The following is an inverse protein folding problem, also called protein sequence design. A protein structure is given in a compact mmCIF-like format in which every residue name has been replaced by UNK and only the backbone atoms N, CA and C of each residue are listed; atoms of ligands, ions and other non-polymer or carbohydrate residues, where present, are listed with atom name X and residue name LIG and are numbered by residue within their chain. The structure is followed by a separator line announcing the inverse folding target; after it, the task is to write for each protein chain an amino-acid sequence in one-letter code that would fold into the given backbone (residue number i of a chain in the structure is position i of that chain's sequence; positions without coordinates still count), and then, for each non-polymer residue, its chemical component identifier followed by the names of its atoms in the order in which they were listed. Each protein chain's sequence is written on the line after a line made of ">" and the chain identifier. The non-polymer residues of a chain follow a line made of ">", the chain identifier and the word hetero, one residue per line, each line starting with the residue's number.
data_IF_222080691750
#
_entry.id   IF_222080691750
#
_cell.length_a   1.000
_cell.length_b   1.000
_cell.length_c   1.000
_cell.angle_alpha   90.00
_cell.angle_beta   90.00
_cell.angle_gamma   90.00
#
_symmetry.space_group_name_H-M   'P 1'
#
loop_
_entity.id
_entity.type
_entity.pdbx_description
1 polymer ?
#
# COMPACT_ATOMS: atom_id res chain seq x y z
N UNK A 1 -14.58 -38.88 -11.38
CA UNK A 1 -13.41 -38.38 -11.98
C UNK A 1 -13.83 -36.57 -11.47
N UNK A 2 -15.62 -36.71 -12.07
CA UNK A 2 -15.41 -35.20 -11.89
C UNK A 2 -15.38 -34.56 -10.01
N UNK A 3 -15.44 -35.74 -8.86
CA UNK A 3 -14.97 -35.02 -7.60
C UNK A 3 -14.09 -34.48 -7.49
N UNK A 4 -12.42 -35.40 -8.04
CA UNK A 4 -11.54 -35.15 -8.35
C UNK A 4 -11.34 -33.85 -8.78
N UNK A 5 -11.62 -33.39 -9.84
CA UNK A 5 -11.44 -32.39 -10.85
C UNK A 5 -12.19 -31.41 -9.95
N UNK A 6 -13.16 -31.30 -9.44
CA UNK A 6 -13.79 -30.11 -8.37
C UNK A 6 -12.66 -29.67 -7.50
N UNK A 7 -12.18 -30.93 -6.94
CA UNK A 7 -11.43 -30.44 -5.29
C UNK A 7 -10.02 -30.07 -6.07
N UNK A 8 -9.52 -30.67 -7.03
CA UNK A 8 -8.18 -29.71 -7.26
C UNK A 8 -8.39 -28.65 -7.79
N UNK A 9 -9.89 -28.10 -7.98
CA UNK A 9 -9.81 -27.00 -8.73
C UNK A 9 -9.57 -25.83 -7.40
N UNK A 10 -10.90 -25.61 -6.63
CA UNK A 10 -10.99 -25.30 -5.70
C UNK A 10 -9.94 -25.29 -4.47
N UNK A 11 -9.06 -26.04 -4.48
CA UNK A 11 -7.30 -25.86 -4.76
C UNK A 11 -6.83 -24.76 -4.83
N UNK A 12 -6.59 -25.05 -6.58
CA UNK A 12 -5.90 -24.22 -7.21
C UNK A 12 -6.43 -22.78 -7.07
N UNK A 13 -7.38 -22.46 -7.17
CA UNK A 13 -8.31 -20.93 -6.81
C UNK A 13 -7.60 -20.80 -5.68
N UNK A 14 -7.78 -21.59 -4.66
CA UNK A 14 -7.47 -21.13 -3.13
C UNK A 14 -5.47 -20.82 -2.84
N UNK A 15 -4.79 -21.33 -3.91
CA UNK A 15 -3.60 -20.79 -3.99
C UNK A 15 -3.51 -19.58 -4.90
N UNK A 16 -4.14 -19.53 -5.42
CA UNK A 16 -4.22 -18.48 -6.83
C UNK A 16 -4.82 -17.33 -5.95
N UNK A 17 -5.51 -17.35 -4.99
CA UNK A 17 -5.90 -16.04 -4.23
C UNK A 17 -5.03 -16.14 -3.16
N UNK A 18 -4.22 -16.60 -2.43
CA UNK A 18 -3.14 -16.45 -1.67
C UNK A 18 -2.29 -16.12 -2.03
N UNK A 19 -1.45 -16.57 -3.49
CA UNK A 19 -0.43 -16.00 -4.00
C UNK A 19 -0.24 -14.94 -5.17
N UNK A 20 -1.70 -14.65 -5.66
CA UNK A 20 -1.74 -13.36 -6.29
C UNK A 20 -1.18 -11.83 -6.09
N UNK A 21 -1.81 -12.16 -4.54
CA UNK A 21 -1.36 -10.58 -4.01
C UNK A 21 0.09 -10.47 -3.85
N UNK A 22 0.77 -11.64 -3.29
CA UNK A 22 2.31 -11.88 -3.48
C UNK A 22 2.94 -11.60 -4.66
N UNK A 23 2.54 -12.19 -5.82
CA UNK A 23 3.39 -12.10 -7.15
C UNK A 23 2.41 -10.33 -7.45
N UNK A 24 1.70 -9.52 -7.53
CA UNK A 24 1.56 -8.62 -7.78
C UNK A 24 2.25 -7.61 -7.11
N UNK A 25 2.32 -7.13 -6.18
CA UNK A 25 3.55 -6.72 -5.13
C UNK A 25 5.10 -7.20 -5.64
N UNK A 26 5.47 -8.12 -5.74
CA UNK A 26 6.95 -8.40 -6.49
C UNK A 26 7.01 -8.40 -8.08
N UNK A 27 5.82 -7.88 -8.65
CA UNK A 27 6.17 -7.39 -9.74
C UNK A 27 5.83 -6.23 -10.38
N UNK A 28 5.15 -5.60 -8.88
CA UNK A 28 4.69 -4.03 -9.08
C UNK A 28 6.13 -3.11 -8.19
N UNK A 29 7.38 -3.26 -9.06
CA UNK A 29 8.83 -2.37 -8.72
C UNK A 29 8.19 -0.87 -8.52
N UNK A 30 8.23 -0.15 -7.76
CA UNK A 30 7.73 0.86 -7.78
C UNK A 30 9.22 1.35 -8.41
N UNK A 31 8.05 1.95 -9.36
CA UNK A 31 8.98 3.34 -10.20
C UNK A 31 9.42 3.97 -9.08
N UNK A 32 11.01 3.67 -8.85
CA UNK A 32 11.63 5.05 -8.13
C UNK A 32 12.25 5.91 -9.26
N UNK A 33 11.62 6.91 -8.86
CA UNK A 33 11.85 8.21 -9.40
C UNK A 33 13.01 9.20 -8.67
N UNK A 34 14.19 10.04 -9.58
CA UNK A 34 14.79 11.07 -8.86
C UNK A 34 13.61 11.84 -8.26
N UNK A 35 14.07 12.57 -7.03
CA UNK A 35 13.37 13.38 -6.11
C UNK A 35 14.31 14.78 -6.38
N UNK A 36 13.96 15.74 -7.77
CA UNK A 36 14.59 17.14 -7.81
C UNK A 36 14.54 18.13 -6.66
N UNK A 37 15.68 18.58 -5.90
CA UNK A 37 15.14 19.93 -5.35
C UNK A 37 14.37 20.88 -6.30
N UNK A 38 13.40 21.55 -5.59
CA UNK A 38 12.19 22.42 -6.29
C UNK A 38 13.15 23.89 -5.61
N UNK A 39 13.38 24.06 -4.34
CA UNK A 39 13.81 25.64 -4.27
C UNK A 39 14.71 25.29 -2.84
N UNK A 40 15.71 26.05 -2.75
CA UNK A 40 16.67 26.10 -1.39
C UNK A 40 16.53 27.92 -0.45
N UNK A 41 16.42 27.36 0.76
CA UNK A 41 16.43 28.84 1.33
C UNK A 41 17.49 28.44 2.34
N UNK A 42 18.85 29.37 2.47
CA UNK A 42 19.74 29.15 3.22
C UNK A 42 19.51 30.21 4.46
N UNK A 43 19.46 29.86 5.87
CA UNK A 43 19.39 30.87 6.90
C UNK A 43 19.82 30.86 8.12
N UNK A 44 20.71 31.68 8.95
CA UNK A 44 22.39 31.66 9.85
C UNK A 44 21.11 32.61 10.86
N UNK A 45 21.17 31.65 12.01
CA UNK A 45 19.99 33.08 12.91
C UNK A 45 20.82 32.49 14.46
N UNK A 46 20.77 33.37 15.39
CA UNK A 46 21.68 33.46 16.72
C UNK A 46 20.60 33.74 17.11
N UNK A 47 20.19 32.23 18.59
CA UNK A 47 19.10 32.05 19.23
C UNK A 47 19.36 31.96 20.56
N UNK A 48 19.03 33.71 21.31
CA UNK A 48 19.28 33.35 22.53
C UNK A 48 17.93 33.35 23.28
N UNK A 49 18.54 32.69 24.78
CA UNK A 49 16.87 32.73 25.68
C UNK A 49 16.05 34.05 25.71
N UNK A 50 15.64 35.07 25.13
CA UNK A 50 15.61 36.09 24.89
C UNK A 50 14.48 36.36 23.51
N UNK A 51 15.26 35.79 22.73
CA UNK A 51 14.79 35.93 21.20
C UNK A 51 15.94 35.29 19.97
N UNK A 52 15.23 35.21 18.98
CA UNK A 52 16.06 35.00 17.52
C UNK A 52 16.36 36.00 16.63
N UNK A 53 17.88 36.40 16.39
CA UNK A 53 17.94 37.28 15.32
C UNK A 53 18.91 36.68 14.13
N UNK A 54 18.16 36.55 13.43
CA UNK A 54 18.62 36.13 11.52
C UNK A 54 19.53 37.14 11.23
N UNK A 55 20.88 36.60 10.88
CA UNK A 55 22.12 37.46 10.57
C UNK A 55 22.08 37.27 8.80
N UNK A 56 21.59 36.18 8.39
CA UNK A 56 21.72 35.84 6.76
C UNK A 56 20.45 34.81 6.08
N UNK A 57 19.76 35.45 4.95
CA UNK A 57 18.81 34.80 4.66
C UNK A 57 18.91 34.93 3.28
N UNK A 58 19.14 33.60 2.73
CA UNK A 58 19.14 34.05 0.74
C UNK A 58 17.91 32.50 0.76
N UNK A 59 17.32 32.95 -0.59
CA UNK A 59 16.54 32.15 -1.83
C UNK A 59 17.06 32.88 -3.10
N UNK A 60 18.20 33.30 -3.11
CA UNK A 60 18.58 33.55 -4.41
C UNK A 60 20.20 32.52 -4.65
N UNK A 61 19.59 31.15 -4.85
CA UNK A 61 20.50 30.18 -5.35
C UNK A 61 20.22 29.37 -6.57
N UNK A 62 20.96 29.11 -6.96
CA UNK A 62 21.41 28.55 -8.55
C UNK A 62 21.58 27.02 -8.00
N UNK A 63 20.67 26.01 -8.82
CA UNK A 63 20.60 24.72 -8.41
C UNK A 63 21.24 23.74 -9.82
N UNK A 64 22.53 23.70 -9.35
CA UNK A 64 23.20 23.31 -11.25
C UNK A 64 23.21 21.41 -10.72
N UNK A 65 22.43 20.99 -11.87
CA UNK A 65 22.33 19.30 -11.72
C UNK A 65 23.77 18.51 -11.78
N UNK A 66 24.43 17.58 -11.56
CA UNK A 66 25.89 17.30 -11.25
C UNK A 66 26.27 16.94 -12.88
N UNK A 67 25.31 16.60 -13.87
CA UNK A 67 25.18 15.91 -14.97
C UNK A 67 25.52 17.29 -15.72
N UNK A 68 25.65 18.46 -15.60
CA UNK A 68 26.55 19.45 -16.22
C UNK A 68 27.80 20.09 -16.04
N UNK A 69 28.30 19.24 -14.87
CA UNK A 69 29.43 20.10 -13.77
C UNK A 69 30.62 19.12 -15.31
N UNK A 70 31.29 20.01 -15.31
CA UNK A 70 32.86 19.67 -16.11
C UNK A 70 34.28 19.76 -15.41
N UNK A 71 33.91 19.46 -14.09
CA UNK A 71 35.11 18.60 -13.27
C UNK A 71 34.10 18.06 -12.09
N UNK A 72 34.39 16.77 -12.20
CA UNK A 72 33.59 15.93 -11.21
C UNK A 72 35.11 15.89 -10.10
N UNK A 73 36.35 15.76 -10.76
CA UNK A 73 37.44 15.43 -9.65
C UNK A 73 38.22 16.33 -8.44
N UNK A 74 37.55 17.34 -9.03
CA UNK A 74 37.69 18.78 -7.70
C UNK A 74 36.65 19.10 -7.07
N UNK A 75 35.70 18.56 -7.36
CA UNK A 75 34.14 19.01 -5.96
C UNK A 75 34.50 17.42 -5.45
N UNK A 76 34.47 16.56 -5.88
CA UNK A 76 34.00 14.93 -4.83
C UNK A 76 35.96 14.43 -5.02
N UNK A 77 37.33 14.90 -4.84
CA UNK A 77 38.69 14.45 -5.21
C UNK A 77 38.57 12.99 -4.35
N UNK A 78 37.66 12.89 -3.43
CA UNK A 78 37.94 11.27 -2.98
C UNK A 78 36.43 10.29 -3.14
N UNK A 79 35.73 10.74 -4.38
CA UNK A 79 34.74 9.77 -4.67
C UNK A 79 33.88 9.37 -3.73
N UNK A 80 33.38 10.34 -3.07
CA UNK A 80 32.37 9.47 -1.78
C UNK A 80 30.74 9.74 -2.66
N UNK A 81 30.78 10.12 -3.82
CA UNK A 81 29.46 10.52 -4.78
C UNK A 81 29.55 9.58 -5.59
N UNK A 82 30.62 8.40 -5.61
CA UNK A 82 30.26 7.75 -6.90
C UNK A 82 29.57 6.19 -6.76
N UNK A 83 29.13 6.27 -5.04
CA UNK A 83 28.00 5.26 -5.03
C UNK A 83 26.46 5.48 -5.55
N UNK A 84 25.90 6.91 -5.82
CA UNK A 84 25.03 7.56 -6.10
C UNK A 84 25.15 7.86 -7.60
N UNK A 85 23.58 7.69 -7.93
CA UNK A 85 23.18 7.90 -9.32
C UNK A 85 23.50 9.72 -9.50
N UNK A 86 23.84 9.85 -10.91
CA UNK A 86 24.38 11.10 -11.34
C UNK A 86 23.00 12.12 -10.97
N UNK A 87 21.80 11.41 -11.48
CA UNK A 87 20.72 12.26 -11.62
C UNK A 87 20.21 12.74 -10.22
N UNK A 88 20.41 12.08 -9.17
CA UNK A 88 19.89 11.98 -7.98
C UNK A 88 21.07 13.51 -7.01
N UNK A 89 21.81 13.45 -7.43
CA UNK A 89 22.79 14.52 -7.32
C UNK A 89 22.63 16.01 -7.79
N UNK A 90 22.90 16.73 -6.85
CA UNK A 90 22.40 18.55 -6.89
C UNK A 90 23.59 19.30 -6.58
N UNK A 91 23.76 20.08 -6.83
CA UNK A 91 24.85 21.71 -6.35
C UNK A 91 23.74 22.49 -6.22
N UNK A 92 24.54 23.07 -5.05
CA UNK A 92 23.99 24.37 -4.78
C UNK A 92 24.82 25.46 -4.38
N UNK A 93 24.35 27.05 -4.95
CA UNK A 93 25.03 27.67 -4.81
C UNK A 93 24.72 28.81 -4.63
N UNK A 94 24.66 29.88 -3.45
CA UNK A 94 23.98 30.89 -3.60
C UNK A 94 24.95 32.37 -3.85
N UNK A 95 24.11 32.94 -3.46
CA UNK A 95 25.01 34.70 -4.69
C UNK A 95 25.34 35.61 -3.31
N UNK A 96 26.76 35.29 -2.55
CA UNK A 96 26.69 36.71 -1.98
C UNK A 96 27.14 38.31 -2.22
N UNK A 97 26.85 39.06 -1.51
CA UNK A 97 27.29 40.61 -1.76
C UNK A 97 27.58 41.65 -0.77
N UNK A 98 28.72 41.34 -0.59
CA UNK A 98 29.21 42.88 0.22
C UNK A 98 29.85 43.34 0.02
N UNK A 99 30.34 44.57 0.55
CA UNK A 99 31.59 45.35 0.96
C UNK A 99 31.75 45.55 2.18
N UNK A 100 32.77 45.52 2.99
CA UNK A 100 33.34 45.98 4.42
C UNK A 100 33.08 45.33 5.61
N UNK A 101 33.97 44.98 6.87
CA UNK A 101 34.04 44.56 7.94
C UNK A 101 33.12 42.96 7.99
N UNK A 102 34.42 42.00 8.24
CA UNK A 102 34.03 40.49 8.24
C UNK A 102 34.16 39.45 9.67
N UNK A 103 33.58 39.09 9.95
CA UNK A 103 34.23 38.02 10.78
C UNK A 103 34.12 36.67 10.35
N UNK A 104 35.23 35.73 10.66
CA UNK A 104 35.02 34.50 10.10
C UNK A 104 34.66 33.24 11.02
N UNK A 105 33.81 32.50 10.65
CA UNK A 105 33.16 31.08 11.15
C UNK A 105 33.73 30.29 11.17
N UNK A 106 34.54 29.16 11.20
CA UNK A 106 35.26 27.73 11.26
C UNK A 106 34.10 26.88 11.51
N UNK A 107 33.73 26.30 10.47
CA UNK A 107 33.25 24.80 10.76
C UNK A 107 31.67 25.19 10.63
N UNK A 108 31.61 25.82 9.95
CA UNK A 108 29.47 26.44 10.24
C UNK A 108 28.92 25.10 9.27
N UNK A 109 28.94 24.66 8.98
CA UNK A 109 28.18 23.58 8.24
C UNK A 109 28.49 22.32 7.70
N UNK A 110 28.27 21.01 7.28
CA UNK A 110 28.95 19.93 6.60
C UNK A 110 29.22 20.67 4.69
N UNK A 111 29.54 20.00 4.42
CA UNK A 111 29.26 19.96 2.99
C UNK A 111 28.21 19.65 2.06
N UNK A 112 28.02 18.30 2.79
CA UNK A 112 27.22 17.04 2.40
C UNK A 112 25.98 16.87 2.89
N UNK A 113 25.14 17.24 2.27
CA UNK A 113 23.74 16.57 2.25
C UNK A 113 23.02 15.29 2.06
N UNK A 114 22.46 14.39 2.80
CA UNK A 114 20.99 13.53 2.15
C UNK A 114 20.07 13.93 2.86
N UNK A 115 18.69 14.00 1.38
CA UNK A 115 17.42 14.55 1.97
C UNK A 115 17.41 12.84 1.59
N UNK A 116 16.11 12.82 2.49
CA UNK A 116 15.29 11.63 2.45
C UNK A 116 14.30 11.56 1.78
N UNK A 117 13.28 10.67 1.42
CA UNK A 117 12.39 10.21 0.96
C UNK A 117 11.29 10.82 1.46
N UNK A 118 11.49 11.03 2.83
CA UNK A 118 10.27 12.05 4.03
C UNK A 118 10.59 13.74 3.94
N UNK A 119 11.41 14.04 3.19
CA UNK A 119 12.03 15.61 3.18
C UNK A 119 12.79 15.78 4.51
N UNK A 120 13.56 14.89 4.98
CA UNK A 120 14.02 15.05 5.89
C UNK A 120 15.58 15.43 5.55
N UNK A 121 16.18 16.32 6.40
CA UNK A 121 17.86 16.75 5.77
C UNK A 121 18.82 15.97 6.89
N UNK A 122 19.71 15.18 6.68
CA UNK A 122 20.72 14.59 7.36
C UNK A 122 22.58 14.80 6.63
N UNK A 123 23.12 14.69 7.54
CA UNK A 123 24.53 15.08 7.01
C UNK A 123 24.62 13.56 6.45
N UNK A 124 25.83 13.78 5.61
CA UNK A 124 26.61 12.50 5.15
C UNK A 124 27.53 11.82 5.84
N UNK A 125 27.42 11.24 6.93
CA UNK A 125 28.42 10.87 7.91
C UNK A 125 29.71 10.28 7.25
N UNK A 126 29.64 9.75 6.19
CA UNK A 126 30.92 9.52 5.33
C UNK A 126 31.74 10.39 5.11
N UNK A 127 31.74 11.47 4.98
CA UNK A 127 32.64 12.70 4.82
C UNK A 127 33.15 13.98 5.55
N UNK A 128 34.17 14.08 5.75
CA UNK A 128 34.36 14.96 6.71
C UNK A 128 35.09 16.42 6.00
N UNK A 129 33.95 16.87 5.53
CA UNK A 129 34.39 18.25 4.73
C UNK A 129 33.51 19.18 5.35
N UNK A 130 33.44 20.43 5.81
CA UNK A 130 32.99 21.30 6.48
C UNK A 130 33.78 22.85 5.56
N UNK A 131 32.04 23.54 5.51
CA UNK A 131 31.93 24.81 5.00
C UNK A 131 32.52 25.86 6.09
N UNK A 132 33.63 26.67 5.81
CA UNK A 132 34.07 27.67 6.68
C UNK A 132 33.97 29.10 5.56
N UNK A 133 33.59 29.98 6.44
CA UNK A 133 32.79 31.25 5.84
C UNK A 133 33.08 32.44 6.60
N UNK A 134 32.89 33.53 5.90
CA UNK A 134 33.11 34.94 6.49
C UNK A 134 31.52 35.44 6.10
N UNK A 135 31.23 36.18 7.14
CA UNK A 135 30.03 36.87 7.59
C UNK A 135 30.61 38.41 7.37
N UNK A 136 29.62 39.01 6.27
CA UNK A 136 30.13 40.42 6.26
C UNK A 136 28.91 41.06 6.33
N UNK A 137 29.26 42.73 6.93
CA UNK A 137 27.86 43.19 7.13
C UNK A 137 27.93 44.33 6.73
N UNK A 138 26.66 44.25 5.22
CA UNK A 138 26.58 45.84 4.80
C UNK A 138 26.39 46.77 5.21
N UNK A 139 27.06 48.30 5.16
CA UNK A 139 25.94 49.60 5.61
C UNK A 139 25.18 49.61 4.45
N UNK A 140 24.29 48.59 3.80
CA UNK A 140 23.21 49.76 3.36
C UNK A 140 22.53 49.90 4.16
N UNK A 141 21.33 50.75 3.66
CA UNK A 141 20.07 51.27 4.72
C UNK A 141 18.44 50.43 3.94
N UNK A 142 18.02 49.27 4.60
CA UNK A 142 18.87 48.83 5.54
C UNK A 142 20.29 48.02 5.84
N UNK A 143 20.70 47.55 6.79
CA UNK A 143 21.67 46.56 6.78
C UNK A 143 21.57 45.75 6.70
N UNK A 144 22.13 44.80 6.03
CA UNK A 144 22.14 43.33 5.95
C UNK A 144 23.62 42.54 6.15
N UNK A 145 23.40 41.35 6.09
CA UNK A 145 24.67 40.21 6.33
C UNK A 145 24.76 39.58 4.89
N UNK A 146 26.21 39.15 4.84
CA UNK A 146 26.73 38.38 3.58
C UNK A 146 27.36 37.41 4.22
N UNK A 147 27.47 35.99 3.35
CA UNK A 147 27.79 34.94 4.12
C UNK A 147 29.02 34.44 2.26
N UNK A 148 30.12 34.49 2.60
CA UNK A 148 31.40 34.21 1.48
C UNK A 148 31.69 32.47 2.41
N UNK A 149 31.98 31.75 1.36
CA UNK A 149 33.11 30.92 1.50
C UNK A 149 34.04 30.83 1.56
N UNK A 150 35.29 30.51 2.67
CA UNK A 150 36.40 30.76 2.31
C UNK A 150 37.44 30.50 1.80
N UNK A 151 36.92 28.77 1.26
CA UNK A 151 37.20 27.98 -0.04
C UNK A 151 36.23 27.59 -0.83
N UNK A 152 36.06 28.40 -1.65
CA UNK A 152 34.90 28.03 -2.49
C UNK A 152 35.63 27.11 -3.45
N UNK A 153 35.15 25.91 -3.89
CA UNK A 153 36.13 25.06 -5.09
C UNK A 153 35.77 25.97 -6.04
N UNK A 154 36.59 26.78 -6.35
CA UNK A 154 37.46 27.99 -7.24
C UNK A 154 37.29 27.23 -8.61
N UNK A 155 37.17 25.62 -9.30
CA UNK A 155 37.39 25.42 -10.60
C UNK A 155 36.09 24.33 -11.56
N UNK A 156 34.86 24.39 -10.50
CA UNK A 156 33.79 23.35 -11.53
C UNK A 156 32.44 24.01 -11.38
N UNK A 157 32.00 24.64 -9.90
CA UNK A 157 31.14 24.04 -9.62
C UNK A 157 29.83 25.58 -9.50
N UNK A 158 30.16 26.39 -9.29
CA UNK A 158 29.42 27.48 -9.03
C UNK A 158 29.41 28.89 -9.82
N UNK A 159 30.26 28.76 -11.02
CA UNK A 159 30.02 29.45 -12.66
C UNK A 159 30.52 31.60 -11.89
N UNK A 160 31.67 31.56 -10.36
CA UNK A 160 31.71 32.75 -9.86
C UNK A 160 30.05 33.49 -8.56
N UNK A 161 29.39 32.47 -8.49
CA UNK A 161 28.84 32.49 -6.54
C UNK A 161 29.63 32.25 -5.86
N UNK A 162 30.08 33.01 -4.70
CA UNK A 162 31.33 32.77 -3.75
C UNK A 162 30.12 33.02 -2.43
N UNK A 163 29.18 32.55 -2.24
CA UNK A 163 28.07 32.39 -1.37
C UNK A 163 28.25 31.04 -0.73
N UNK A 164 27.26 30.09 -0.10
CA UNK A 164 27.28 29.46 0.66
C UNK A 164 26.86 28.33 -0.47
N UNK A 165 27.52 27.47 -0.45
CA UNK A 165 27.49 25.94 -1.02
C UNK A 165 27.33 25.04 -0.56
N UNK A 166 26.14 24.10 -1.05
CA UNK A 166 25.99 22.84 -0.62
C UNK A 166 26.20 21.54 -1.37
N UNK A 167 26.47 20.65 -1.39
CA UNK A 167 25.75 19.27 -2.43
C UNK A 167 25.02 18.57 -1.30
N UNK A 168 23.79 18.13 -2.37
CA UNK A 168 23.22 17.20 -1.88
C UNK A 168 22.37 16.46 -2.46
N UNK A 169 22.52 14.89 -1.89
CA UNK A 169 21.91 14.01 -2.43
C UNK A 169 20.60 13.84 -2.49
N UNK A 170 19.85 13.72 -2.91
CA UNK A 170 18.35 12.88 -3.10
C UNK A 170 17.94 11.87 -2.97
N UNK A 171 17.15 10.98 -1.89
CA UNK A 171 16.77 9.91 -2.22
C UNK A 171 15.54 9.36 -3.55
N UNK A 172 15.46 8.78 -4.37
CA UNK A 172 14.54 8.11 -4.98
C UNK A 172 13.59 8.12 -4.20
N UNK A 173 12.49 8.53 -5.01
CA UNK A 173 10.70 8.85 -3.81
C UNK A 173 10.14 7.17 -5.17
N UNK A 174 9.40 6.61 -4.57
CA UNK A 174 8.67 5.95 -4.78
C UNK A 174 6.90 6.18 -5.55
N UNK A 175 7.25 6.53 -6.94
CA UNK A 175 5.97 7.35 -7.45
C UNK A 175 5.34 5.99 -8.32
N UNK A 176 3.89 6.20 -8.10
CA UNK A 176 2.60 6.06 -8.09
C UNK A 176 1.88 5.60 -7.74
N UNK A 177 0.46 4.86 -8.51
CA UNK A 177 -1.19 4.35 -7.04
C UNK A 177 0.05 3.41 -6.48
N UNK A 178 0.80 2.37 -6.47
CA UNK A 178 0.90 1.22 -5.43
C UNK A 178 2.30 1.92 -4.47
N UNK A 179 2.92 2.86 -5.30
CA UNK A 179 4.14 3.29 -3.93
C UNK A 179 3.25 4.31 -2.97
N UNK A 180 2.40 5.22 -3.41
CA UNK A 180 1.56 5.84 -2.24
C UNK A 180 0.68 5.14 -1.73
N UNK A 181 0.14 4.10 -1.81
CA UNK A 181 -0.49 3.18 -1.24
C UNK A 181 0.18 2.38 0.04
N UNK A 182 0.92 1.87 -0.29
CA UNK A 182 2.35 1.07 0.23
C UNK A 182 2.89 2.21 1.38
N UNK A 183 3.26 3.57 0.93
CA UNK A 183 3.66 4.78 2.50
C UNK A 183 2.96 4.81 2.97
N UNK A 184 1.34 4.44 2.89
CA UNK A 184 0.03 5.20 3.78
C UNK A 184 -0.28 3.66 4.69
N UNK A 185 -0.14 2.45 3.60
CA UNK A 185 -0.84 0.91 4.21
C UNK A 185 0.16 -0.07 4.07
N UNK A 186 0.92 -0.46 5.34
CA UNK A 186 1.60 -1.62 5.59
C UNK A 186 1.27 -2.76 4.51
N UNK A 187 1.94 -3.52 3.65
CA UNK A 187 1.67 -4.62 2.45
C UNK A 187 1.15 -5.76 3.24
N UNK A 188 1.44 -5.84 4.86
CA UNK A 188 1.14 -6.91 5.84
C UNK A 188 -0.54 -6.71 5.86
N UNK A 189 -0.74 -5.29 6.11
CA UNK A 189 -1.89 -5.08 6.43
C UNK A 189 -2.85 -5.10 5.20
N UNK A 190 -2.73 -4.65 3.95
CA UNK A 190 -3.74 -5.51 2.79
C UNK A 190 -3.57 -6.66 2.39
N UNK A 191 -2.84 -7.61 2.56
CA UNK A 191 -2.26 -8.88 2.26
C UNK A 191 -3.58 -9.68 3.57
N UNK A 192 -3.24 -8.90 4.76
CA UNK A 192 -4.27 -9.72 5.33
C UNK A 192 -5.77 -8.92 5.63
N UNK A 193 -6.33 -7.81 5.07
CA UNK A 193 -7.56 -7.61 4.79
C UNK A 193 -7.78 -7.91 3.92
N UNK A 194 -7.71 -8.86 2.22
CA UNK A 194 -7.76 -9.43 1.45
C UNK A 194 -7.99 -10.69 1.60
N UNK A 195 -7.16 -11.41 2.29
CA UNK A 195 -7.37 -13.07 2.84
C UNK A 195 -8.46 -13.05 3.59
N UNK A 196 -8.47 -12.02 4.54
CA UNK A 196 -10.13 -12.03 5.29
C UNK A 196 -10.86 -11.87 4.90
N UNK A 197 -11.35 -11.01 4.01
CA UNK A 197 -12.25 -10.95 2.96
C UNK A 197 -13.17 -12.25 2.31
N UNK A 198 -11.98 -12.76 1.96
CA UNK A 198 -11.57 -14.50 0.98
C UNK A 198 -12.16 -15.48 1.97
N UNK A 199 -11.35 -15.60 2.92
CA UNK A 199 -11.98 -16.55 3.95
C UNK A 199 -13.66 -16.16 4.61
N UNK A 200 -14.11 -14.92 4.72
CA UNK A 200 -15.11 -14.67 5.02
C UNK A 200 -16.10 -15.22 3.72
N UNK A 201 -16.11 -15.26 2.83
CA UNK A 201 -16.68 -15.35 1.45
C UNK A 201 -16.94 -16.72 0.98
N UNK A 202 -15.52 -17.56 1.28
CA UNK A 202 -15.67 -18.68 1.40
C UNK A 202 -17.08 -19.47 2.67
N UNK A 203 -16.23 -19.12 3.96
CA UNK A 203 -17.26 -19.15 5.11
C UNK A 203 -18.77 -19.17 4.70
N UNK A 204 -19.17 -17.98 4.13
CA UNK A 204 -20.52 -18.07 3.69
C UNK A 204 -21.09 -18.38 2.53
N UNK A 205 -20.59 -19.22 1.84
CA UNK A 205 -20.72 -20.67 0.53
C UNK A 205 -20.93 -21.45 1.42
N UNK A 206 -20.41 -22.02 2.42
CA UNK A 206 -20.18 -23.91 3.28
C UNK A 206 -21.31 -22.96 4.86
N UNK A 207 -21.62 -21.76 5.06
CA UNK A 207 -22.40 -21.19 6.15
C UNK A 207 -24.00 -21.68 5.62
N UNK A 208 -24.67 -22.29 6.68
CA UNK A 208 -25.87 -22.26 6.42
C UNK A 208 -26.09 -23.24 5.55
N UNK A 209 -25.38 -24.54 4.95
CA UNK A 209 -26.03 -25.83 3.85
C UNK A 209 -27.15 -26.24 5.03
N UNK A 210 -26.83 -26.58 5.96
CA UNK A 210 -27.77 -27.57 6.85
C UNK A 210 -29.19 -26.70 6.71
N UNK A 211 -29.34 -25.09 7.29
CA UNK A 211 -31.18 -24.86 7.19
C UNK A 211 -31.55 -24.45 5.46
N UNK A 212 -30.55 -24.78 4.46
CA UNK A 212 -31.17 -25.08 2.98
C UNK A 212 -31.73 -26.41 2.57
N UNK A 213 -31.20 -26.85 3.08
CA UNK A 213 -31.19 -28.66 2.93
C UNK A 213 -32.65 -29.35 2.92
N UNK A 214 -33.63 -28.58 3.24
CA UNK A 214 -34.53 -29.23 3.21
C UNK A 214 -35.44 -28.58 2.17
N UNK A 215 -34.95 -27.28 1.36
CA UNK A 215 -35.47 -26.69 -0.10
C UNK A 215 -34.58 -26.68 -1.03
N UNK A 216 -33.50 -27.74 -0.96
CA UNK A 216 -32.50 -27.68 -2.29
C UNK A 216 -32.77 -29.47 -2.26
N UNK A 217 -32.71 -30.30 -1.33
CA UNK A 217 -33.19 -31.66 -1.54
C UNK A 217 -34.15 -32.19 -1.19
N UNK A 218 -35.38 -31.77 -2.13
CA UNK A 218 -36.58 -32.26 -2.37
C UNK A 218 -37.02 -33.91 -2.91
N UNK A 219 -37.42 -34.46 -2.61
CA UNK A 219 -37.50 -36.00 -2.80
C UNK A 219 -38.40 -36.14 -4.32
N UNK A 220 -39.51 -35.25 -4.82
CA UNK A 220 -40.00 -34.95 -5.20
C UNK A 220 -40.46 -33.12 -5.95
N UNK A 221 -40.32 -32.80 -6.77
CA UNK A 221 -40.57 -31.16 -7.08
C UNK A 221 -42.09 -31.58 -7.93
N UNK A 222 -42.71 -32.40 -8.84
CA UNK A 222 -44.08 -32.47 -9.54
C UNK A 222 -44.49 -31.83 -8.82
N UNK A 223 -45.30 -32.41 -7.72
CA UNK A 223 -46.46 -31.65 -7.16
C UNK A 223 -46.67 -30.06 -7.00
N UNK A 224 -45.36 -29.38 -6.72
CA UNK A 224 -44.76 -28.36 -6.12
C UNK A 224 -44.90 -27.51 -7.94
N UNK A 225 -44.33 -28.27 -9.03
CA UNK A 225 -44.40 -27.47 -10.32
C UNK A 225 -46.15 -27.51 -11.01
N UNK A 226 -46.73 -28.83 -10.52
CA UNK A 226 -48.41 -28.60 -11.19
C UNK A 226 -48.92 -27.36 -10.25
N UNK A 227 -48.60 -26.92 -9.11
CA UNK A 227 -48.97 -25.73 -8.54
C UNK A 227 -48.58 -24.61 -9.17
N UNK A 228 -47.47 -24.71 -9.69
CA UNK A 228 -47.03 -23.25 -9.82
C UNK A 228 -47.50 -23.15 -11.40
N UNK A 229 -47.69 -24.05 -12.01
CA UNK A 229 -48.11 -24.11 -13.31
C UNK A 229 -49.42 -23.65 -13.30
N UNK A 230 -50.91 -24.70 -12.53
CA UNK A 230 -51.80 -23.96 -11.95
C UNK A 230 -52.24 -22.58 -11.95
N UNK A 231 -50.77 -21.82 -11.45
CA UNK A 231 -51.09 -20.49 -10.95
C UNK A 231 -50.66 -19.84 -12.07
N UNK A 232 -49.85 -20.37 -13.08
CA UNK A 232 -49.75 -19.44 -14.26
C UNK A 232 -50.58 -19.32 -15.28
N UNK A 233 -51.03 -20.45 -15.09
CA UNK A 233 -52.36 -20.84 -16.06
C UNK A 233 -53.39 -20.07 -15.80
N UNK A 234 -53.98 -19.71 -14.36
CA UNK A 234 -55.04 -18.94 -13.87
C UNK A 234 -55.01 -17.63 -14.06
N UNK A 235 -53.92 -17.12 -13.58
CA UNK A 235 -53.21 -16.00 -13.98
C UNK A 235 -53.29 -15.75 -15.74
N UNK A 236 -53.37 -16.52 -16.79
CA UNK A 236 -53.35 -16.32 -18.48
C UNK A 236 -54.92 -16.45 -18.62
N UNK A 237 -55.52 -17.12 -17.57
CA UNK A 237 -57.32 -16.82 -17.95
C UNK A 237 -57.96 -15.57 -17.55
N UNK A 238 -57.37 -15.12 -16.30
CA UNK A 238 -57.65 -13.98 -15.63
C UNK A 238 -58.49 -14.79 -14.06
N UNK A 239 -58.78 -16.03 -13.75
CA UNK A 239 -59.46 -16.14 -13.10
C UNK A 239 -58.68 -16.15 -11.73
N UNK A 240 -58.89 -15.08 -11.14
CA UNK A 240 -58.01 -14.16 -10.00
C UNK A 240 -58.51 -15.35 -8.71
N UNK A 241 -59.59 -15.69 -8.29
CA UNK A 241 -60.63 -16.91 -7.58
C UNK A 241 -59.60 -18.07 -7.40
N UNK A 242 -59.12 -18.27 -8.12
CA UNK A 242 -58.61 -19.81 -8.66
C UNK A 242 -57.17 -19.68 -7.83
N UNK A 243 -56.90 -18.90 -8.77
CA UNK A 243 -55.08 -17.98 -8.41
C UNK A 243 -54.65 -17.78 -7.13
N UNK A 244 -55.73 -16.98 -6.57
CA UNK A 244 -55.81 -17.13 -4.71
C UNK A 244 -55.52 -18.21 -4.20
N UNK A 245 -56.58 -19.74 -4.18
CA UNK A 245 -56.74 -20.67 -3.66
C UNK A 245 -55.49 -21.07 -3.83
N UNK A 246 -54.84 -21.32 -5.52
CA UNK A 246 -53.59 -21.99 -5.57
C UNK A 246 -52.42 -21.65 -4.86
N UNK A 247 -52.22 -19.70 -4.60
CA UNK A 247 -51.21 -19.42 -4.02
C UNK A 247 -51.47 -19.69 -2.40
N UNK A 248 -52.43 -19.45 -1.95
CA UNK A 248 -52.63 -19.85 -0.58
C UNK A 248 -51.99 -21.33 0.05
N UNK A 249 -52.70 -22.32 -1.04
CA UNK A 249 -51.99 -23.31 -1.23
C UNK A 249 -50.44 -23.51 -1.12
N UNK A 250 -49.77 -22.62 -1.83
CA UNK A 250 -48.37 -22.63 -1.96
C UNK A 250 -47.86 -22.40 -1.04
N UNK A 251 -48.55 -21.54 -0.39
CA UNK A 251 -47.42 -20.19 0.79
C UNK A 251 -48.06 -21.14 2.34
N UNK A 252 -49.12 -22.33 2.35
CA UNK A 252 -49.68 -23.71 3.70
C UNK A 252 -48.32 -24.69 3.72
N UNK A 253 -48.06 -25.23 1.83
CA UNK A 253 -46.60 -26.36 1.53
C UNK A 253 -45.25 -25.39 2.32
N UNK A 254 -45.19 -24.64 2.07
CA UNK A 254 -43.77 -23.43 2.42
C UNK A 254 -43.81 -23.50 3.80
N UNK A 255 -44.70 -23.07 4.49
CA UNK A 255 -45.01 -22.92 5.55
C UNK A 255 -45.32 -24.00 6.58
N UNK A 256 -45.42 -25.28 6.39
CA UNK A 256 -46.08 -26.38 6.94
C UNK A 256 -44.83 -26.84 7.31
N UNK A 257 -44.76 -27.27 8.63
CA UNK A 257 -43.55 -28.62 9.05
C UNK A 257 -44.19 -29.56 8.25
N UNK A 258 -44.41 -30.26 7.78
CA UNK A 258 -44.70 -31.13 6.43
C UNK A 258 -43.57 -31.21 5.62
N UNK A 259 -42.67 -30.36 5.35
CA UNK A 259 -41.91 -29.97 4.74
C UNK A 259 -40.70 -30.98 5.06
N UNK A 260 -40.24 -30.95 6.40
CA UNK A 260 -39.34 -32.30 7.07
C UNK A 260 -40.04 -33.89 7.62
N UNK A 261 -41.29 -34.27 7.35
CA UNK A 261 -42.09 -35.36 7.17
C UNK A 261 -41.80 -36.18 5.97
N UNK A 262 -41.97 -35.37 4.70
CA UNK A 262 -41.21 -35.51 3.45
C UNK A 262 -39.54 -35.80 3.12
N UNK A 263 -38.57 -35.72 4.54
CA UNK A 263 -37.74 -35.82 4.95
C UNK A 263 -36.86 -36.90 5.17
N UNK A 264 -38.35 -37.57 6.41
CA UNK A 264 -37.81 -38.63 7.45
C UNK A 264 -37.74 -40.03 7.45
N UNK A 265 -38.13 -40.38 5.92
CA UNK A 265 -37.96 -41.72 5.86
C UNK A 265 -36.67 -42.07 5.24
N UNK A 266 -35.60 -41.12 5.54
CA UNK A 266 -34.16 -41.49 5.73
C UNK A 266 -32.91 -41.08 6.92
N UNK A 267 -33.65 -40.45 7.78
CA UNK A 267 -33.17 -39.51 8.94
C UNK A 267 -32.57 -40.92 9.94
N UNK A 268 -32.57 -42.02 9.96
CA UNK A 268 -31.83 -43.02 10.45
C UNK A 268 -30.33 -43.16 10.40
N UNK A 269 -29.70 -42.13 10.69
CA UNK A 269 -28.09 -42.37 10.80
C UNK A 269 -27.71 -41.39 12.35
N UNK A 270 -27.57 -42.24 13.41
CA UNK A 270 -27.31 -42.13 14.36
C UNK A 270 -25.64 -41.52 14.58
N UNK A 271 -25.66 -39.97 15.06
CA UNK A 271 -24.23 -39.25 15.26
C UNK A 271 -23.39 -39.69 16.54
N UNK A 272 -22.57 -40.19 16.58
CA UNK A 272 -21.78 -40.51 17.31
C UNK A 272 -20.87 -39.74 17.89
N UNK A 273 -21.23 -38.06 18.73
CA UNK A 273 -20.39 -37.06 19.00
C UNK A 273 -19.23 -37.26 19.22
N UNK A 274 -17.92 -36.79 18.69
CA UNK A 274 -16.40 -36.83 19.51
C UNK A 274 -16.33 -35.32 19.89
N UNK A 275 -15.67 -35.06 20.72
CA UNK A 275 -15.23 -33.38 21.16
C UNK A 275 -14.12 -33.27 20.94
N UNK A 276 -13.74 -32.43 20.60
CA UNK A 276 -12.32 -32.02 20.55
C UNK A 276 -12.39 -30.73 19.94
N UNK A 277 -11.87 -29.90 20.94
CA UNK A 277 -12.00 -28.25 20.66
C UNK A 277 -12.34 -27.63 19.72
N UNK A 278 -13.41 -27.16 19.86
CA UNK A 278 -13.71 -26.11 19.15
C UNK A 278 -14.42 -25.70 17.40
N UNK A 279 -13.69 -26.88 16.80
CA UNK A 279 -14.65 -26.99 15.39
C UNK A 279 -15.23 -28.51 15.11
N UNK A 280 -16.63 -28.47 15.15
CA UNK A 280 -16.91 -29.44 14.73
C UNK A 280 -16.89 -29.70 12.67
N UNK A 281 -16.03 -30.45 12.80
CA UNK A 281 -15.72 -30.82 11.71
C UNK A 281 -16.98 -32.27 10.87
N UNK A 282 -17.85 -32.30 10.41
CA UNK A 282 -18.32 -33.37 10.22
C UNK A 282 -18.09 -34.50 8.82
N UNK A 283 -17.29 -34.83 8.81
CA UNK A 283 -16.96 -36.20 8.35
C UNK A 283 -18.27 -37.33 7.90
N UNK A 284 -18.68 -37.19 6.85
CA UNK A 284 -19.73 -38.19 6.30
C UNK A 284 -19.00 -39.21 5.18
N UNK A 285 -18.66 -40.63 6.17
CA UNK A 285 -18.10 -41.68 5.28
C UNK A 285 -19.29 -42.43 5.36
N UNK A 286 -19.19 -42.83 3.71
CA UNK A 286 -20.14 -43.52 3.34
C UNK A 286 -19.70 -45.20 3.08
N UNK A 287 -20.28 -46.18 3.99
CA UNK A 287 -20.14 -47.24 3.81
C UNK A 287 -20.87 -48.27 3.36
N UNK A 288 -20.77 -48.79 2.31
CA UNK A 288 -21.69 -49.82 1.01
C UNK A 288 -22.49 -51.11 2.30
N UNK A 289 -23.24 -51.17 1.62
CA UNK A 289 -24.26 -52.19 2.33
C UNK A 289 -23.90 -53.52 2.54
N UNK A 290 -24.03 -53.94 3.74
CA UNK A 290 -23.93 -55.82 3.41
C UNK A 290 -25.21 -56.47 2.77
N UNK A 291 -24.23 -57.66 1.35
CA UNK A 291 -24.71 -58.32 1.24
C UNK A 291 -26.10 -59.64 1.88
N UNK A 292 -27.33 -59.38 2.06
CA UNK A 292 -28.22 -60.85 3.21
C UNK A 292 -29.07 -61.11 2.09
N UNK A 293 -28.48 -62.23 1.25
CA UNK A 293 -29.70 -62.82 0.60
C UNK A 293 -30.32 -64.37 1.86
N UNK A 294 -31.22 -64.38 1.88
CA UNK A 294 -31.35 -65.53 2.20
C UNK A 294 -32.79 -66.25 1.35
N UNK A 295 -33.29 -67.47 0.99
CA UNK A 295 -32.85 -68.64 1.88
C UNK A 295 -31.75 -69.78 1.47
#
# INVERSE_FOLDING_TARGET
>A
MTKFCSGICLFFVLICVIWAPMLIYSSGNPTNIANPIVDVSVKIDIKALGGRLTLFKTTACEKIPWKYLKSYDDVDPLDYLGAYNVDDIQLICCQPDASTMCFSIIDAYPRYFRVTGSGEVRRLEAVIDSVSGELLLNNGTPPWWSFYDTNPSDLAGCQGLNGPMAIVVSEETPQGIIGETLSKFSIWSLYSTFVLAVARFIRLQCSDLRMRIPYENLPSCDRLLDICEGIYAARAEGELEVEEVLYWTLIYLALSSAFGSFTQDYVNLFASTFVLNDAKIYVLCKMPPPFLGCP
#
